data_IF_391554012935
#
_entry.id   IF_391554012935
#
_cell.length_a   1.000
_cell.length_b   1.000
_cell.length_c   1.000
_cell.angle_alpha   90.00
_cell.angle_beta   90.00
_cell.angle_gamma   90.00
#
_symmetry.space_group_name_H-M   'P 1'
#
loop_
_entity.id
_entity.type
_entity.pdbx_description
1 polymer ?
2 non-polymer ?
3 water ?
#
# COMPACT_ATOMS: atom_id res chain seq x y z
N UNK A 9 6.31 -15.68 14.73
CA UNK A 9 6.27 -17.18 14.72
C UNK A 9 7.03 -17.81 15.90
N UNK A 10 6.37 -18.72 16.61
CA UNK A 10 6.93 -19.36 17.81
C UNK A 10 8.21 -20.16 17.61
N UNK A 11 9.10 -20.08 18.60
CA UNK A 11 10.37 -20.82 18.58
C UNK A 11 10.25 -22.27 18.09
N UNK A 12 9.36 -23.04 18.70
CA UNK A 12 9.22 -24.46 18.39
C UNK A 12 8.90 -24.68 16.91
N UNK A 13 8.01 -23.85 16.40
CA UNK A 13 7.58 -24.04 15.03
C UNK A 13 8.63 -23.52 14.04
N UNK A 14 9.21 -22.37 14.36
CA UNK A 14 10.22 -21.75 13.50
C UNK A 14 11.38 -22.71 13.15
N UNK A 15 11.74 -23.60 14.07
CA UNK A 15 12.73 -24.62 13.73
C UNK A 15 12.34 -25.24 12.39
N UNK A 22 9.90 -16.85 -1.73
CA UNK A 22 10.79 -16.57 -2.90
C UNK A 22 10.13 -15.63 -3.92
N UNK A 23 9.00 -16.03 -4.47
CA UNK A 23 8.42 -15.23 -5.54
C UNK A 23 8.33 -13.72 -5.20
N UNK A 24 8.03 -13.38 -3.94
CA UNK A 24 7.93 -11.97 -3.55
C UNK A 24 9.21 -11.41 -2.94
N UNK A 25 9.82 -12.18 -2.04
CA UNK A 25 10.93 -11.64 -1.27
C UNK A 25 12.21 -11.45 -2.10
N UNK A 26 12.22 -12.01 -3.31
CA UNK A 26 13.36 -11.83 -4.21
C UNK A 26 13.15 -10.67 -5.17
N UNK A 27 12.03 -9.97 -5.04
CA UNK A 27 11.85 -8.74 -5.82
C UNK A 27 12.53 -7.59 -5.08
N UNK A 28 13.44 -6.89 -5.75
CA UNK A 28 14.08 -5.76 -5.08
C UNK A 28 13.05 -4.74 -4.61
N UNK A 29 13.28 -4.16 -3.43
CA UNK A 29 12.46 -3.08 -2.91
C UNK A 29 12.45 -1.89 -3.87
N UNK A 30 13.56 -1.71 -4.59
CA UNK A 30 13.63 -0.58 -5.51
C UNK A 30 14.96 -0.46 -6.23
N UNK A 31 14.93 0.14 -7.41
CA UNK A 31 16.12 0.36 -8.21
C UNK A 31 16.88 1.58 -7.65
N UNK A 32 16.21 2.49 -6.98
CA UNK A 32 16.97 3.58 -6.47
C UNK A 32 16.23 4.21 -5.32
N UNK A 33 16.38 3.56 -4.18
CA UNK A 33 15.67 3.90 -2.98
C UNK A 33 16.14 5.21 -2.36
N UNK A 34 15.24 5.90 -1.65
CA UNK A 34 13.81 5.61 -1.50
C UNK A 34 12.95 6.11 -2.66
N UNK A 35 13.51 6.88 -3.59
CA UNK A 35 12.65 7.58 -4.54
C UNK A 35 12.09 6.73 -5.67
N UNK A 36 12.78 5.66 -6.01
CA UNK A 36 12.40 4.79 -7.12
C UNK A 36 12.25 3.41 -6.52
N UNK A 37 11.01 2.94 -6.38
CA UNK A 37 10.74 1.68 -5.69
C UNK A 37 9.72 0.80 -6.43
N UNK A 38 9.58 -0.45 -6.00
CA UNK A 38 8.71 -1.40 -6.68
C UNK A 38 7.51 -1.70 -5.79
N UNK A 39 6.33 -1.89 -6.40
CA UNK A 39 5.11 -2.25 -5.68
C UNK A 39 4.49 -3.50 -6.30
N UNK A 40 4.30 -4.55 -5.50
CA UNK A 40 3.55 -5.71 -5.90
C UNK A 40 2.08 -5.48 -5.58
N UNK A 41 1.22 -5.62 -6.58
CA UNK A 41 -0.21 -5.30 -6.43
C UNK A 41 -0.97 -6.45 -5.79
N UNK A 42 -1.74 -6.15 -4.74
CA UNK A 42 -2.53 -7.16 -4.04
C UNK A 42 -4.00 -7.00 -4.40
N UNK A 43 -4.45 -5.75 -4.46
CA UNK A 43 -5.86 -5.47 -4.73
C UNK A 43 -6.00 -4.40 -5.82
N UNK A 44 -6.54 -4.78 -7.00
CA UNK A 44 -6.77 -3.77 -8.04
C UNK A 44 -7.81 -2.71 -7.66
N UNK A 45 -7.62 -1.48 -8.14
CA UNK A 45 -8.67 -0.50 -7.96
C UNK A 45 -10.01 -1.07 -8.46
N UNK A 46 -11.09 -0.75 -7.74
CA UNK A 46 -12.45 -1.13 -8.17
C UNK A 46 -12.78 -2.63 -8.26
N UNK A 47 -11.88 -3.50 -7.80
CA UNK A 47 -12.18 -4.93 -7.77
C UNK A 47 -13.31 -5.27 -6.79
N UNK A 48 -13.96 -6.42 -7.01
CA UNK A 48 -15.02 -6.86 -6.11
C UNK A 48 -14.45 -6.90 -4.71
N UNK A 49 -15.30 -6.66 -3.69
CA UNK A 49 -14.90 -6.37 -2.31
C UNK A 49 -14.32 -7.56 -1.56
N UNK A 50 -13.23 -8.08 -2.10
CA UNK A 50 -12.50 -9.13 -1.45
C UNK A 50 -11.09 -8.64 -1.24
N UNK A 51 -10.63 -8.76 0.01
CA UNK A 51 -9.29 -8.33 0.41
C UNK A 51 -8.29 -9.46 0.24
N UNK A 52 -7.30 -9.30 -0.64
CA UNK A 52 -6.17 -10.24 -0.73
C UNK A 52 -4.94 -9.67 -0.02
N UNK A 53 -4.11 -10.57 0.50
CA UNK A 53 -2.89 -10.19 1.17
C UNK A 53 -1.84 -11.17 0.66
N UNK A 54 -0.69 -10.65 0.22
CA UNK A 54 0.39 -11.51 -0.26
C UNK A 54 1.00 -12.31 0.90
N UNK A 55 1.10 -13.62 0.73
CA UNK A 55 1.81 -14.44 1.69
C UNK A 55 3.24 -14.55 1.21
N UNK A 56 4.17 -13.96 1.95
CA UNK A 56 5.47 -13.73 1.35
C UNK A 56 6.37 -14.96 1.53
N UNK A 57 6.07 -15.72 2.56
CA UNK A 57 6.55 -17.10 2.66
C UNK A 57 6.11 -17.94 1.45
N UNK A 58 4.80 -18.01 1.18
CA UNK A 58 4.30 -18.91 0.11
C UNK A 58 4.42 -18.39 -1.33
N UNK A 59 4.59 -17.08 -1.51
CA UNK A 59 4.63 -16.48 -2.85
C UNK A 59 3.28 -16.49 -3.58
N UNK A 60 2.19 -16.39 -2.81
CA UNK A 60 0.83 -16.42 -3.37
C UNK A 60 -0.03 -15.38 -2.66
N UNK A 61 -1.07 -14.94 -3.35
CA UNK A 61 -2.08 -14.07 -2.73
C UNK A 61 -3.06 -14.93 -1.96
N UNK A 62 -3.41 -14.48 -0.76
CA UNK A 62 -4.28 -15.22 0.12
C UNK A 62 -5.57 -14.44 0.23
N UNK A 63 -6.70 -15.14 0.24
CA UNK A 63 -7.98 -14.51 0.50
C UNK A 63 -8.02 -14.14 1.98
N UNK A 64 -7.96 -12.85 2.27
CA UNK A 64 -7.88 -12.38 3.63
C UNK A 64 -9.26 -12.20 4.25
N UNK A 65 -10.13 -11.47 3.56
CA UNK A 65 -11.43 -11.10 4.10
C UNK A 65 -12.38 -10.76 2.99
N UNK A 66 -13.63 -11.21 3.11
CA UNK A 66 -14.69 -10.59 2.35
C UNK A 66 -15.13 -9.37 3.14
N UNK A 67 -14.83 -8.21 2.58
CA UNK A 67 -15.09 -6.93 3.22
C UNK A 67 -16.56 -6.75 3.65
N UNK A 68 -16.79 -6.62 4.96
CA UNK A 68 -18.16 -6.54 5.53
C UNK A 68 -19.06 -5.46 4.93
N UNK A 69 -18.50 -4.28 4.72
CA UNK A 69 -19.27 -3.20 4.14
C UNK A 69 -19.44 -3.41 2.62
N UNK A 70 -18.73 -4.38 2.04
CA UNK A 70 -18.71 -4.53 0.56
C UNK A 70 -18.11 -3.35 -0.20
N UNK A 71 -17.30 -2.54 0.49
CA UNK A 71 -16.72 -1.35 -0.13
C UNK A 71 -15.48 -1.74 -0.95
N UNK A 72 -15.24 -1.02 -2.04
CA UNK A 72 -14.13 -1.41 -2.92
C UNK A 72 -12.97 -0.42 -2.87
N UNK A 73 -11.76 -0.91 -3.10
CA UNK A 73 -10.60 0.00 -3.14
C UNK A 73 -10.73 0.94 -4.30
N UNK A 74 -10.69 2.25 -4.02
CA UNK A 74 -10.80 3.26 -5.04
C UNK A 74 -9.50 3.46 -5.84
N UNK A 75 -8.39 2.87 -5.40
CA UNK A 75 -7.12 2.92 -6.14
C UNK A 75 -6.47 1.55 -5.97
N UNK A 76 -5.40 1.26 -6.69
CA UNK A 76 -4.76 -0.04 -6.53
C UNK A 76 -4.05 -0.15 -5.20
N UNK A 77 -4.00 -1.34 -4.63
CA UNK A 77 -3.39 -1.49 -3.31
C UNK A 77 -2.31 -2.57 -3.34
N UNK A 78 -1.15 -2.30 -2.75
CA UNK A 78 -0.06 -3.27 -2.75
C UNK A 78 0.98 -2.98 -1.69
N UNK A 79 2.15 -3.60 -1.85
CA UNK A 79 3.22 -3.41 -0.91
C UNK A 79 4.60 -3.37 -1.61
N UNK A 80 5.59 -2.84 -0.90
CA UNK A 80 6.97 -2.84 -1.38
C UNK A 80 7.69 -4.05 -0.80
N UNK A 81 8.11 -5.00 -1.65
CA UNK A 81 8.82 -6.16 -1.14
C UNK A 81 10.12 -5.76 -0.44
N UNK A 82 10.53 -6.56 0.55
CA UNK A 82 11.80 -6.39 1.25
C UNK A 82 11.77 -5.14 2.09
N UNK A 83 10.60 -4.84 2.64
CA UNK A 83 10.45 -3.77 3.60
C UNK A 83 9.70 -4.34 4.78
N UNK A 84 9.95 -3.79 5.96
CA UNK A 84 9.27 -4.23 7.16
C UNK A 84 8.96 -2.99 7.95
N UNK A 85 7.67 -2.73 8.09
CA UNK A 85 7.22 -1.53 8.75
C UNK A 85 7.04 -1.86 10.21
N UNK A 86 6.87 -0.83 11.04
CA UNK A 86 6.76 -1.00 12.49
C UNK A 86 5.70 -2.00 12.93
N UNK A 87 4.60 -2.05 12.19
CA UNK A 87 3.50 -2.97 12.49
C UNK A 87 3.82 -4.44 12.16
N UNK A 88 5.01 -4.70 11.62
CA UNK A 88 5.39 -6.07 11.26
C UNK A 88 5.09 -6.48 9.82
N UNK A 89 4.52 -5.57 9.04
CA UNK A 89 4.21 -5.84 7.64
C UNK A 89 5.00 -4.92 6.74
N UNK A 90 5.09 -5.25 5.44
CA UNK A 90 5.74 -4.33 4.52
C UNK A 90 5.02 -3.00 4.44
N UNK A 91 5.76 -1.98 4.01
CA UNK A 91 5.18 -0.70 3.62
C UNK A 91 4.07 -0.88 2.57
N UNK A 92 2.91 -0.28 2.87
CA UNK A 92 1.69 -0.35 2.08
C UNK A 92 1.64 0.80 1.14
N UNK A 93 1.14 0.56 -0.07
CA UNK A 93 1.07 1.62 -1.04
C UNK A 93 -0.23 1.60 -1.81
N UNK A 94 -0.82 2.79 -1.96
CA UNK A 94 -1.93 3.01 -2.88
C UNK A 94 -1.35 3.51 -4.20
N UNK A 95 -1.61 2.82 -5.32
CA UNK A 95 -1.04 3.23 -6.62
C UNK A 95 -2.14 3.64 -7.56
N UNK A 96 -2.13 4.92 -7.93
CA UNK A 96 -3.16 5.46 -8.80
C UNK A 96 -2.80 5.24 -10.27
N UNK A 97 -3.75 4.72 -11.05
CA UNK A 97 -3.54 4.42 -12.47
C UNK A 97 -4.80 4.63 -13.26
N UNK A 98 -4.67 4.82 -14.57
CA UNK A 98 -5.92 5.07 -15.26
C UNK A 98 -6.75 3.80 -15.51
N UNK A 99 -6.15 2.61 -15.39
CA UNK A 99 -6.89 1.35 -15.47
C UNK A 99 -6.41 0.46 -14.35
N UNK A 100 -7.31 -0.39 -13.78
CA UNK A 100 -6.80 -1.19 -12.69
C UNK A 100 -5.64 -2.08 -13.13
N UNK A 101 -4.73 -2.35 -12.20
CA UNK A 101 -3.57 -3.20 -12.42
C UNK A 101 -3.92 -4.63 -12.03
N UNK A 102 -3.23 -5.58 -12.64
CA UNK A 102 -3.40 -6.99 -12.36
C UNK A 102 -2.92 -7.38 -10.97
N UNK A 103 -3.75 -8.07 -10.21
CA UNK A 103 -3.32 -8.56 -8.93
C UNK A 103 -2.10 -9.48 -9.12
N UNK A 104 -1.08 -9.28 -8.29
CA UNK A 104 0.14 -10.07 -8.38
C UNK A 104 1.18 -9.58 -9.39
N UNK A 105 0.88 -8.49 -10.10
CA UNK A 105 1.86 -7.87 -10.98
C UNK A 105 2.78 -6.97 -10.16
N UNK A 106 3.90 -6.56 -10.75
CA UNK A 106 4.78 -5.57 -10.11
C UNK A 106 4.86 -4.29 -10.95
N UNK A 107 4.89 -3.16 -10.27
CA UNK A 107 4.99 -1.88 -10.96
C UNK A 107 6.11 -1.00 -10.36
N UNK A 108 6.88 -0.37 -11.23
CA UNK A 108 7.82 0.69 -10.87
C UNK A 108 7.09 1.97 -10.48
N UNK A 109 7.30 2.43 -9.25
CA UNK A 109 6.53 3.57 -8.72
C UNK A 109 7.38 4.70 -8.12
N UNK A 110 6.72 5.84 -7.93
CA UNK A 110 7.28 7.00 -7.27
C UNK A 110 6.24 7.60 -6.31
N UNK A 111 6.73 8.18 -5.21
CA UNK A 111 5.85 8.58 -4.11
C UNK A 111 5.27 9.96 -4.32
N UNK A 112 4.03 10.14 -3.88
CA UNK A 112 3.41 11.45 -3.88
C UNK A 112 3.26 11.93 -2.46
N UNK A 113 3.25 10.99 -1.51
CA UNK A 113 3.07 11.34 -0.11
C UNK A 113 2.48 10.16 0.64
N UNK A 114 1.67 10.46 1.65
CA UNK A 114 1.08 9.44 2.49
C UNK A 114 -0.24 9.88 3.09
N UNK A 115 -1.00 8.89 3.53
CA UNK A 115 -2.21 9.09 4.32
C UNK A 115 -1.90 8.58 5.71
N UNK A 116 -1.99 9.45 6.70
CA UNK A 116 -1.69 9.07 8.09
C UNK A 116 -3.00 8.64 8.73
N UNK A 117 -3.00 7.49 9.37
CA UNK A 117 -4.19 7.04 10.07
C UNK A 117 -3.77 6.13 11.21
N UNK A 118 -4.68 5.87 12.14
CA UNK A 118 -4.45 4.88 13.18
C UNK A 118 -5.67 3.98 13.37
N UNK A 119 -5.44 2.71 13.67
CA UNK A 119 -6.54 1.79 13.90
C UNK A 119 -6.44 1.25 15.31
N UNK A 120 -7.27 0.27 15.63
CA UNK A 120 -7.32 -0.25 16.98
C UNK A 120 -5.96 -0.79 17.39
N UNK A 121 -5.09 -1.06 16.41
CA UNK A 121 -3.81 -1.71 16.71
C UNK A 121 -2.60 -0.77 16.75
N UNK A 122 -2.79 0.50 16.39
CA UNK A 122 -1.69 1.47 16.31
C UNK A 122 -1.66 2.24 15.00
N UNK A 123 -0.53 2.89 14.72
CA UNK A 123 -0.47 3.71 13.53
C UNK A 123 -0.43 2.85 12.31
N UNK A 124 -0.73 3.48 11.19
CA UNK A 124 -0.94 2.76 9.98
C UNK A 124 -0.87 3.94 9.05
N UNK A 125 0.11 3.94 8.18
CA UNK A 125 0.20 4.98 7.20
C UNK A 125 0.18 4.21 5.89
N UNK A 126 -0.48 4.75 4.88
CA UNK A 126 -0.44 4.17 3.55
C UNK A 126 0.24 5.18 2.68
N UNK A 127 1.23 4.73 1.94
CA UNK A 127 1.91 5.57 0.97
C UNK A 127 0.98 5.77 -0.22
N UNK A 128 1.07 6.93 -0.87
CA UNK A 128 0.31 7.18 -2.09
C UNK A 128 1.32 7.33 -3.21
N UNK A 129 1.13 6.59 -4.29
CA UNK A 129 2.15 6.49 -5.33
C UNK A 129 1.53 6.46 -6.70
N UNK A 130 2.36 6.67 -7.72
CA UNK A 130 1.95 6.50 -9.11
C UNK A 130 3.07 5.78 -9.84
N UNK A 131 2.76 5.24 -11.02
CA UNK A 131 3.84 4.60 -11.75
C UNK A 131 4.90 5.61 -12.16
N UNK A 132 6.11 5.10 -12.36
CA UNK A 132 7.16 5.80 -13.05
C UNK A 132 6.62 6.47 -14.31
N UNK A 133 7.13 7.66 -14.60
CA UNK A 133 6.64 8.45 -15.74
C UNK A 133 6.65 7.75 -17.09
N UNK A 134 7.71 6.99 -17.36
CA UNK A 134 7.83 6.26 -18.63
C UNK A 134 6.78 5.16 -18.73
N UNK A 135 6.51 4.49 -17.61
CA UNK A 135 5.42 3.52 -17.55
C UNK A 135 4.04 4.14 -17.75
N UNK A 136 3.74 5.16 -16.97
CA UNK A 136 2.44 5.83 -17.06
C UNK A 136 2.60 7.32 -17.30
N UNK A 137 2.59 7.73 -18.57
CA UNK A 137 2.57 9.16 -18.91
C UNK A 137 1.32 9.87 -18.40
N UNK A 138 0.18 9.17 -18.34
CA UNK A 138 -1.05 9.76 -17.78
C UNK A 138 -0.90 10.40 -16.38
N UNK A 139 0.02 9.90 -15.55
CA UNK A 139 0.12 10.39 -14.18
C UNK A 139 1.35 11.31 -13.94
N UNK A 140 2.05 11.67 -15.02
CA UNK A 140 3.38 12.30 -14.89
C UNK A 140 3.20 13.71 -14.35
N UNK A 141 1.98 14.21 -14.51
CA UNK A 141 1.58 15.54 -14.12
C UNK A 141 1.52 15.64 -12.60
N UNK A 142 1.24 14.51 -11.95
CA UNK A 142 1.13 14.47 -10.50
C UNK A 142 2.50 14.49 -9.80
N UNK A 143 2.83 15.62 -9.20
CA UNK A 143 4.15 15.80 -8.58
C UNK A 143 4.10 15.61 -7.06
N UNK A 144 2.92 15.78 -6.48
CA UNK A 144 2.81 15.65 -5.04
C UNK A 144 1.37 15.41 -4.67
N UNK A 145 1.16 15.07 -3.41
CA UNK A 145 -0.15 14.72 -2.91
C UNK A 145 -1.18 15.80 -3.25
N UNK A 146 -0.79 17.06 -3.22
CA UNK A 146 -1.75 18.12 -3.48
C UNK A 146 -2.23 18.21 -4.94
N UNK A 147 -1.54 17.55 -5.87
CA UNK A 147 -2.01 17.50 -7.26
C UNK A 147 -3.11 16.45 -7.47
N UNK A 148 -3.18 15.47 -6.60
CA UNK A 148 -4.27 14.49 -6.65
C UNK A 148 -5.61 15.18 -6.43
N UNK A 149 -6.57 14.98 -7.34
CA UNK A 149 -7.88 15.65 -7.26
C UNK A 149 -8.51 15.58 -5.87
N UNK A 150 -9.17 16.66 -5.46
CA UNK A 150 -9.81 16.69 -4.15
C UNK A 150 -10.84 15.57 -4.01
N UNK A 151 -11.58 15.30 -5.09
CA UNK A 151 -12.69 14.35 -4.97
C UNK A 151 -12.14 13.00 -4.68
N UNK A 152 -10.98 12.69 -5.26
CA UNK A 152 -10.36 11.37 -5.07
C UNK A 152 -9.72 11.24 -3.71
N UNK A 153 -8.94 12.24 -3.29
CA UNK A 153 -8.42 12.17 -1.93
C UNK A 153 -9.58 12.00 -0.94
N UNK A 154 -10.69 12.70 -1.16
CA UNK A 154 -11.83 12.57 -0.24
C UNK A 154 -12.35 11.14 -0.22
N UNK A 155 -12.46 10.54 -1.41
CA UNK A 155 -12.95 9.16 -1.55
C UNK A 155 -12.07 8.19 -0.82
N UNK A 156 -10.77 8.41 -0.92
CA UNK A 156 -9.81 7.50 -0.31
C UNK A 156 -9.90 7.60 1.20
N UNK A 157 -9.99 8.84 1.69
CA UNK A 157 -10.12 9.06 3.14
C UNK A 157 -11.42 8.42 3.66
N UNK A 158 -12.51 8.63 2.93
CA UNK A 158 -13.81 8.01 3.27
C UNK A 158 -13.71 6.50 3.25
N UNK A 159 -13.05 5.96 2.21
CA UNK A 159 -12.92 4.52 2.11
C UNK A 159 -12.22 3.98 3.37
N UNK A 160 -11.09 4.56 3.74
CA UNK A 160 -10.39 4.04 4.93
C UNK A 160 -11.15 4.25 6.25
N UNK A 161 -11.90 5.33 6.34
CA UNK A 161 -12.74 5.56 7.49
C UNK A 161 -13.88 4.54 7.66
N UNK A 162 -14.39 3.99 6.54
CA UNK A 162 -15.65 3.22 6.55
C UNK A 162 -15.54 1.75 6.14
N UNK A 163 -14.53 1.37 5.35
CA UNK A 163 -14.54 0.00 4.82
C UNK A 163 -14.58 -1.05 5.91
N UNK A 164 -13.98 -0.76 7.06
CA UNK A 164 -13.97 -1.74 8.15
C UNK A 164 -15.09 -1.52 9.17
N UNK A 165 -16.06 -0.69 8.83
CA UNK A 165 -17.16 -0.38 9.73
C UNK A 165 -17.84 -1.63 10.27
N UNK A 166 -17.86 -2.71 9.48
CA UNK A 166 -18.53 -3.92 9.93
C UNK A 166 -17.58 -5.06 10.25
N UNK A 167 -16.32 -4.74 10.53
CA UNK A 167 -15.42 -5.72 11.12
C UNK A 167 -15.46 -5.55 12.65
N UNK A 168 -16.03 -6.52 13.35
CA UNK A 168 -16.18 -6.46 14.80
C UNK A 168 -14.85 -6.23 15.52
N UNK A 169 -14.83 -5.29 16.46
CA UNK A 169 -13.59 -4.93 17.15
C UNK A 169 -12.62 -4.03 16.38
N UNK A 170 -12.96 -3.60 15.17
CA UNK A 170 -12.00 -2.79 14.42
C UNK A 170 -12.47 -1.36 14.30
N UNK A 171 -11.53 -0.44 14.13
CA UNK A 171 -11.88 0.91 13.73
C UNK A 171 -10.68 1.57 13.14
N UNK A 172 -10.94 2.57 12.30
CA UNK A 172 -9.91 3.31 11.63
C UNK A 172 -10.21 4.80 11.74
N UNK A 173 -9.18 5.58 12.05
CA UNK A 173 -9.28 7.02 12.10
C UNK A 173 -8.21 7.59 11.19
N UNK A 174 -8.62 8.48 10.28
CA UNK A 174 -7.69 9.10 9.37
C UNK A 174 -7.24 10.44 9.96
N UNK A 175 -5.93 10.64 10.02
CA UNK A 175 -5.42 11.85 10.63
C UNK A 175 -5.15 12.96 9.63
N UNK A 176 -4.92 12.59 8.38
CA UNK A 176 -4.60 13.58 7.35
C UNK A 176 -3.44 13.17 6.46
N UNK A 177 -2.96 14.10 5.66
CA UNK A 177 -2.00 13.76 4.63
C UNK A 177 -0.57 14.13 5.00
N UNK A 178 0.39 13.58 4.27
CA UNK A 178 1.76 14.01 4.40
C UNK A 178 2.42 13.90 3.03
N UNK A 179 3.61 14.50 2.91
CA UNK A 179 4.29 14.63 1.63
C UNK A 179 5.38 13.62 1.36
N UNK A 180 6.21 13.93 0.37
CA UNK A 180 7.19 12.98 -0.15
C UNK A 180 8.32 12.61 0.82
N UNK A 181 8.82 13.57 1.59
CA UNK A 181 9.86 13.27 2.61
C UNK A 181 9.36 12.25 3.60
N UNK A 182 8.13 12.47 4.06
CA UNK A 182 7.52 11.54 4.98
C UNK A 182 7.40 10.17 4.30
N UNK A 183 6.94 10.15 3.05
CA UNK A 183 6.88 8.88 2.32
C UNK A 183 8.25 8.22 2.25
N UNK A 184 9.27 9.00 1.88
CA UNK A 184 10.62 8.46 1.74
C UNK A 184 11.19 7.92 3.05
N UNK A 185 10.93 8.62 4.15
CA UNK A 185 11.39 8.13 5.46
C UNK A 185 10.79 6.76 5.74
N UNK A 186 9.50 6.61 5.44
CA UNK A 186 8.83 5.33 5.62
C UNK A 186 9.52 4.26 4.79
N UNK A 187 9.81 4.57 3.53
CA UNK A 187 10.51 3.61 2.68
C UNK A 187 11.88 3.32 3.26
N UNK A 188 12.61 4.39 3.58
CA UNK A 188 13.96 4.26 4.15
C UNK A 188 13.94 3.33 5.36
N UNK A 189 13.11 3.64 6.35
CA UNK A 189 13.11 2.79 7.54
C UNK A 189 12.66 1.35 7.27
N UNK A 190 11.66 1.19 6.41
CA UNK A 190 11.13 -0.16 6.11
C UNK A 190 12.19 -1.05 5.51
N UNK A 191 12.93 -0.49 4.56
CA UNK A 191 14.06 -1.15 3.93
C UNK A 191 15.12 -1.57 4.96
N UNK A 192 15.49 -0.64 5.83
CA UNK A 192 16.42 -0.94 6.92
C UNK A 192 15.91 -2.08 7.79
N UNK A 193 14.68 -1.96 8.30
CA UNK A 193 14.16 -2.95 9.24
C UNK A 193 14.18 -4.36 8.68
N UNK A 194 13.89 -4.48 7.40
CA UNK A 194 13.82 -5.80 6.80
C UNK A 194 15.16 -6.56 6.85
N UNK A 195 16.27 -5.83 6.88
CA UNK A 195 17.55 -6.50 7.03
C UNK A 195 18.04 -6.42 8.47
N UNK A 196 17.12 -6.61 9.42
CA UNK A 196 17.41 -6.39 10.85
C UNK A 196 17.73 -4.93 11.12
X LIG B 1 -13.83 11.98 -15.99
X LIG B 1 -12.99 12.32 -15.26
X LIG B 1 -12.03 12.71 -14.42
X LIG B 1 -11.99 13.95 -13.79
X LIG B 1 -10.85 13.94 -13.02
X LIG B 1 -10.95 11.95 -14.06
X LIG B 1 -10.66 10.69 -14.48
X LIG B 1 -10.24 12.68 -13.22
X LIG B 1 -9.10 12.29 -12.64
X LIG B 1 -8.98 11.06 -12.01
X LIG B 1 -7.80 10.63 -11.40
X LIG B 1 -6.68 11.46 -11.41
X LIG B 1 -5.15 10.93 -10.64
X LIG B 1 -6.77 12.69 -12.04
X LIG B 1 -7.96 13.09 -12.63
#
# INVERSE_FOLDING_TARGET
MAHHHHHHMGTLEAQTQGPGSMSFSNVPAGKDLPQDFNVIIEIPAQSEPVKYEADKALGLLVVDRFIGTGMRYPVNYGFIPQTLSGDGDPVDVLVITPFPLLAGSVVRARALGMLKMTDESGVDAKLVAVPHDKVCPMTANLKSIDDVPAYLKDQIKHFFEQYKALEKGKWVKVEGWDGIDAAHKEITDGVANFKK
928 N15 C14 C4 C3 N2 C5 N13 N1 C6 C11 C10 C9 CL12 C8 C7
#
